data_IF_034154686088
#
_entry.id   IF_034154686088
#
_cell.length_a   1.000
_cell.length_b   1.000
_cell.length_c   1.000
_cell.angle_alpha   90.00
_cell.angle_beta   90.00
_cell.angle_gamma   90.00
#
_symmetry.space_group_name_H-M   'P 1'
#
loop_
_entity.id
_entity.type
_entity.pdbx_description
1 polymer ?
#
# COMPACT_ATOMS: atom_id res chain seq x y z
N UNK A 1 0.87 11.79 -57.38
CA UNK A 1 0.90 13.01 -56.98
C UNK A 1 -0.24 13.47 -56.00
N UNK A 2 -0.87 13.05 -54.51
CA UNK A 2 -1.88 13.39 -53.75
C UNK A 2 -1.39 13.64 -52.32
N UNK A 3 -0.75 14.68 -51.99
CA UNK A 3 -0.20 14.77 -50.51
C UNK A 3 -1.14 16.42 -49.90
N UNK A 4 -1.46 16.62 -49.47
CA UNK A 4 -2.14 17.80 -48.42
C UNK A 4 -3.17 18.16 -49.11
N UNK A 5 -4.22 17.96 -48.21
CA UNK A 5 -5.56 18.73 -47.65
C UNK A 5 -6.07 18.57 -46.49
N UNK A 6 -5.54 17.80 -45.87
CA UNK A 6 -6.27 17.24 -44.23
C UNK A 6 -5.60 18.18 -42.76
N UNK A 7 -4.82 18.88 -43.55
CA UNK A 7 -4.43 19.71 -42.57
C UNK A 7 -4.95 21.24 -41.98
N UNK A 8 -6.00 21.58 -42.69
CA UNK A 8 -6.52 22.99 -42.89
C UNK A 8 -7.49 22.81 -42.06
N UNK A 9 -8.45 22.06 -41.57
CA UNK A 9 -9.54 21.40 -41.33
C UNK A 9 -9.76 21.57 -39.87
N UNK A 10 -8.24 21.12 -39.27
CA UNK A 10 -8.58 21.26 -37.45
C UNK A 10 -8.36 22.41 -37.08
N UNK A 11 -7.91 23.16 -37.51
CA UNK A 11 -7.58 24.62 -37.05
C UNK A 11 -8.86 25.93 -37.27
N UNK A 12 -10.20 25.34 -37.60
CA UNK A 12 -10.96 26.01 -37.66
C UNK A 12 -11.76 25.66 -36.47
N UNK A 13 -11.92 24.93 -35.65
CA UNK A 13 -12.48 24.60 -34.56
C UNK A 13 -12.29 24.95 -33.16
N UNK A 14 -11.49 25.24 -32.81
CA UNK A 14 -10.62 26.12 -31.87
C UNK A 14 -11.29 27.55 -31.77
N UNK A 15 -11.65 28.34 -32.54
CA UNK A 15 -11.99 29.45 -32.26
C UNK A 15 -12.98 29.96 -31.56
N UNK A 16 -14.44 28.92 -31.94
CA UNK A 16 -15.60 29.52 -31.53
C UNK A 16 -16.17 28.71 -30.56
N UNK A 17 -16.10 29.02 -29.16
CA UNK A 17 -16.87 28.73 -27.85
C UNK A 17 -16.22 29.81 -26.85
N UNK A 18 -16.35 31.00 -26.94
CA UNK A 18 -16.44 32.10 -26.15
C UNK A 18 -17.56 31.92 -25.15
N UNK A 19 -17.60 31.10 -24.15
CA UNK A 19 -18.77 31.73 -23.68
C UNK A 19 -18.19 30.67 -21.69
N UNK A 20 -18.00 32.45 -21.01
CA UNK A 20 -17.95 32.15 -19.95
C UNK A 20 -18.58 30.89 -19.26
N UNK A 21 -18.10 29.75 -18.42
CA UNK A 21 -18.56 29.16 -17.87
C UNK A 21 -17.58 28.65 -16.39
N UNK A 22 -17.65 29.55 -15.44
CA UNK A 22 -17.15 29.20 -14.17
C UNK A 22 -18.12 28.34 -13.69
N UNK A 23 -17.23 26.32 -13.36
CA UNK A 23 -18.04 25.45 -12.91
C UNK A 23 -18.95 24.34 -13.21
N UNK A 24 -18.06 24.10 -14.66
CA UNK A 24 -18.72 22.55 -14.77
C UNK A 24 -17.56 21.61 -14.95
N UNK A 25 -15.68 22.01 -14.56
CA UNK A 25 -15.15 21.19 -14.42
C UNK A 25 -15.16 20.97 -12.78
N UNK A 26 -15.52 21.66 -12.03
CA UNK A 26 -15.11 21.33 -10.52
C UNK A 26 -16.03 19.76 -10.02
N UNK A 27 -17.69 19.90 -10.64
CA UNK A 27 -18.39 18.71 -10.75
C UNK A 27 -17.82 17.41 -11.50
N UNK A 28 -17.01 17.78 -12.65
CA UNK A 28 -16.61 16.71 -13.22
C UNK A 28 -15.29 16.03 -12.83
N UNK A 29 -14.56 16.91 -11.60
CA UNK A 29 -13.40 16.42 -10.77
C UNK A 29 -13.66 15.94 -9.93
N UNK A 30 -15.17 16.13 -8.94
CA UNK A 30 -16.00 15.63 -8.10
C UNK A 30 -16.28 14.18 -8.50
N UNK A 31 -16.94 14.44 -9.56
CA UNK A 31 -17.76 12.86 -10.05
C UNK A 31 -16.74 11.72 -10.36
N UNK A 32 -15.67 12.30 -10.77
CA UNK A 32 -14.38 11.16 -10.94
C UNK A 32 -13.95 10.93 -9.63
N UNK A 33 -13.40 11.67 -8.79
CA UNK A 33 -13.18 11.68 -6.86
C UNK A 33 -13.71 10.69 -6.42
N UNK A 34 -15.09 10.49 -6.63
CA UNK A 34 -15.90 9.69 -6.49
C UNK A 34 -16.31 8.35 -7.03
N UNK A 35 -15.29 8.04 -7.98
CA UNK A 35 -14.79 6.39 -8.25
C UNK A 35 -13.34 6.70 -7.95
N UNK A 36 -12.60 7.23 -7.60
CA UNK A 36 -11.38 7.22 -7.04
C UNK A 36 -10.23 6.00 -6.22
N UNK A 37 -11.18 5.20 -5.96
CA UNK A 37 -10.37 4.27 -5.46
C UNK A 37 -8.98 3.28 -6.33
N UNK A 38 -9.26 3.74 -7.40
CA UNK A 38 -8.08 2.92 -8.57
C UNK A 38 -7.08 4.21 -8.75
N UNK A 39 -6.55 5.52 -8.23
CA UNK A 39 -5.89 6.49 -8.43
C UNK A 39 -4.76 6.39 -7.49
N UNK A 40 -4.85 6.09 -6.76
CA UNK A 40 -3.91 5.92 -5.69
C UNK A 40 -2.45 4.86 -5.85
N UNK A 41 -2.74 4.14 -6.43
CA UNK A 41 -1.62 2.97 -7.18
C UNK A 41 -1.09 3.10 -8.74
N UNK A 42 -1.25 4.59 -8.82
CA UNK A 42 -0.72 4.75 -10.75
C UNK A 42 0.79 4.57 -10.48
N UNK A 43 1.47 4.91 -9.55
CA UNK A 43 2.70 4.62 -9.03
C UNK A 43 3.27 3.26 -9.61
N UNK A 44 2.27 2.78 -9.33
CA UNK A 44 3.11 1.49 -9.12
C UNK A 44 2.44 0.33 -10.15
N UNK A 45 1.24 1.00 -10.71
CA UNK A 45 0.96 -0.13 -11.86
C UNK A 45 2.18 0.24 -13.24
N UNK A 46 2.46 1.82 -13.47
CA UNK A 46 3.46 2.55 -14.28
C UNK A 46 4.95 1.95 -14.11
N UNK A 47 4.94 1.63 -12.95
CA UNK A 47 6.39 0.83 -12.03
C UNK A 47 6.65 -0.20 -12.44
N UNK A 48 5.82 -1.19 -12.66
CA UNK A 48 5.69 -3.13 -12.50
C UNK A 48 6.01 -3.28 -11.71
N UNK A 49 5.75 -2.57 -10.16
CA UNK A 49 6.12 -3.60 -8.51
C UNK A 49 5.72 -4.93 -8.31
N UNK A 50 4.69 -4.82 -9.00
CA UNK A 50 4.49 -6.42 -8.19
C UNK A 50 5.07 -7.36 -8.41
N UNK A 51 5.99 -7.45 -8.71
CA UNK A 51 6.98 -8.10 -8.16
C UNK A 51 8.11 -8.15 -7.08
N UNK A 52 8.17 -6.99 -6.91
CA UNK A 52 8.44 -6.02 -5.58
C UNK A 52 8.09 -6.52 -4.05
N UNK A 53 6.64 -6.26 -4.50
CA UNK A 53 5.82 -6.56 -3.40
C UNK A 53 5.81 -8.19 -3.10
N UNK A 54 5.72 -9.43 -4.25
CA UNK A 54 5.51 -10.65 -4.01
C UNK A 54 6.74 -10.70 -3.03
N UNK A 55 7.96 -10.38 -3.53
CA UNK A 55 9.57 -10.63 -2.67
C UNK A 55 9.13 -10.49 -1.27
N UNK A 56 8.13 -9.09 -0.97
CA UNK A 56 8.36 -8.57 0.32
C UNK A 56 7.38 -8.54 1.16
N UNK A 57 6.12 -9.81 0.80
CA UNK A 57 5.34 -10.20 1.49
C UNK A 57 5.30 -10.68 3.40
N UNK A 58 6.62 -10.70 3.57
CA UNK A 58 6.61 -10.87 4.79
C UNK A 58 7.70 -9.90 5.79
N UNK A 59 7.61 -8.42 4.93
CA UNK A 59 7.83 -7.38 5.54
C UNK A 59 6.66 -7.24 7.28
N UNK A 60 7.35 -6.65 7.69
CA UNK A 60 6.99 -6.42 9.27
C UNK A 60 7.21 -4.57 9.83
N UNK A 61 6.05 -3.93 10.14
CA UNK A 61 6.05 -2.62 10.37
C UNK A 61 6.67 -1.41 8.98
N UNK A 62 6.27 -0.54 8.86
CA UNK A 62 6.04 0.50 7.57
C UNK A 62 7.51 0.36 7.05
N UNK A 63 7.90 1.15 7.77
CA UNK A 63 9.68 1.33 7.83
C UNK A 63 10.11 -0.14 6.78
N UNK A 64 10.23 -1.48 7.43
CA UNK A 64 10.91 -2.45 7.02
C UNK A 64 9.71 -3.09 5.64
N UNK A 65 8.56 -2.91 5.47
CA UNK A 65 7.91 -2.79 3.89
C UNK A 65 8.27 -1.82 3.25
N UNK A 66 8.71 -0.79 3.55
CA UNK A 66 9.51 0.20 2.75
C UNK A 66 10.72 0.14 2.13
N UNK A 67 11.06 -0.36 3.16
CA UNK A 67 12.69 -0.84 2.46
C UNK A 67 12.91 -1.82 2.17
N UNK A 68 11.86 -2.93 2.20
CA UNK A 68 11.86 -4.30 1.68
C UNK A 68 11.82 -4.16 0.18
N UNK A 69 10.54 -3.45 -0.24
CA UNK A 69 10.01 -3.18 -1.81
C UNK A 69 11.24 -2.04 -2.18
N UNK A 70 11.37 -1.01 -1.51
CA UNK A 70 12.71 -0.46 -2.38
C UNK A 70 14.11 -0.95 -2.67
N UNK A 71 14.71 -2.33 -1.64
CA UNK A 71 15.35 -2.82 -2.03
C UNK A 71 15.33 -3.63 -2.99
N UNK A 72 14.25 -4.32 -3.33
CA UNK A 72 13.80 -5.60 -4.61
C UNK A 72 13.78 -4.54 -5.89
N UNK A 73 13.33 -3.38 -5.55
CA UNK A 73 13.29 -2.62 -6.79
C UNK A 73 13.04 -1.02 -6.44
N UNK A 74 14.24 -0.29 -6.39
CA UNK A 74 14.33 1.04 -6.23
C UNK A 74 13.49 2.10 -6.93
N UNK A 75 13.10 1.49 -7.97
CA UNK A 75 11.99 2.66 -8.58
C UNK A 75 10.26 2.09 -8.01
N UNK A 76 10.24 1.24 -7.56
CA UNK A 76 9.04 1.45 -6.34
C UNK A 76 9.33 2.36 -4.97
N UNK A 77 10.16 2.59 -4.95
CA UNK A 77 10.17 3.33 -3.24
C UNK A 77 8.70 4.43 -3.59
N UNK A 78 8.33 4.97 -4.53
CA UNK A 78 7.17 5.97 -4.35
C UNK A 78 6.21 4.94 -4.21
N UNK A 79 6.12 3.86 -5.05
CA UNK A 79 4.94 2.97 -4.36
C UNK A 79 4.95 2.72 -3.05
N UNK A 80 5.91 2.12 -2.46
CA UNK A 80 6.06 2.13 -0.89
C UNK A 80 5.51 3.29 -0.35
N UNK A 81 5.76 4.67 -0.36
CA UNK A 81 5.14 5.94 -0.06
C UNK A 81 3.88 5.56 -0.01
N UNK A 82 2.84 5.78 -1.37
CA UNK A 82 1.99 5.62 -1.79
C UNK A 82 0.70 4.74 -1.62
N UNK A 83 1.56 3.73 -0.54
CA UNK A 83 0.62 2.43 0.07
C UNK A 83 1.00 2.55 1.19
N UNK A 84 1.46 3.00 2.47
CA UNK A 84 1.37 3.86 3.52
C UNK A 84 0.71 5.55 3.75
N UNK A 85 0.49 6.07 2.99
CA UNK A 85 0.34 7.41 2.64
C UNK A 85 -1.36 7.49 3.76
N UNK A 86 -1.54 7.93 4.57
CA UNK A 86 -2.73 8.26 5.45
C UNK A 86 -3.88 8.76 5.14
N UNK A 87 -3.35 10.10 4.64
CA UNK A 87 -4.33 10.62 3.36
C UNK A 87 -5.20 10.73 1.94
N UNK A 88 -4.44 8.76 1.63
CA UNK A 88 -5.39 8.06 0.72
C UNK A 88 -6.06 7.19 1.12
N UNK A 89 -6.80 7.62 2.11
CA UNK A 89 -7.30 6.32 2.76
C UNK A 89 -8.61 6.69 3.12
N UNK A 90 -9.65 6.00 2.85
CA UNK A 90 -10.88 6.65 2.50
C UNK A 90 -12.01 6.21 4.11
N UNK A 91 -12.74 7.52 4.02
CA UNK A 91 -13.13 7.67 5.54
C UNK A 91 -14.65 6.49 5.29
N UNK A 92 -14.56 5.73 5.74
CA UNK A 92 -16.42 5.12 5.52
C UNK A 92 -16.60 4.37 7.50
N UNK A 93 -17.70 5.06 7.98
CA UNK A 93 -18.46 4.97 8.92
C UNK A 93 -17.57 5.55 10.14
N UNK A 94 -16.93 6.60 9.96
CA UNK A 94 -16.16 7.18 10.74
C UNK A 94 -14.34 6.31 10.88
N UNK A 95 -14.36 5.23 10.26
CA UNK A 95 -13.06 4.66 10.27
C UNK A 95 -12.41 4.77 9.04
N UNK A 96 -11.24 4.65 9.44
CA UNK A 96 -10.13 4.96 7.80
C UNK A 96 -9.88 3.71 6.96
N UNK A 97 -10.05 3.46 5.81
CA UNK A 97 -10.16 2.15 5.50
C UNK A 97 -8.84 2.60 3.94
N UNK A 98 -8.14 1.88 3.87
CA UNK A 98 -7.26 1.53 1.98
C UNK A 98 -8.54 0.73 1.64
N UNK A 99 -8.85 1.37 0.41
CA UNK A 99 -10.06 0.29 -0.34
C UNK A 99 -8.80 -0.24 -1.93
N UNK A 100 -9.40 -1.62 -1.45
CA UNK A 100 -8.99 -2.49 -2.87
C UNK A 100 -9.90 -3.66 -3.14
N UNK A 101 -9.67 -3.97 -4.49
CA UNK A 101 -10.79 -4.84 -4.77
C UNK A 101 -9.71 -6.79 -4.97
N UNK A 102 -10.27 -7.38 -4.65
CA UNK A 102 -10.36 -8.86 -4.31
C UNK A 102 -9.55 -9.44 -5.59
N UNK A 103 -10.54 -9.22 -6.59
CA UNK A 103 -9.91 -9.54 -7.79
C UNK A 103 -8.88 -9.40 -8.64
N UNK A 104 -7.82 -7.95 -8.11
CA UNK A 104 -6.64 -7.32 -8.33
C UNK A 104 -5.83 -8.17 -7.67
N UNK A 105 -4.89 -8.76 -8.35
CA UNK A 105 -3.79 -9.10 -7.33
C UNK A 105 -2.85 -8.48 -7.13
N UNK A 106 -2.55 -7.57 -7.62
CA UNK A 106 -1.90 -6.00 -6.95
C UNK A 106 -2.39 -5.74 -6.04
N UNK A 107 -3.47 -5.26 -6.01
CA UNK A 107 -4.30 -4.51 -5.02
C UNK A 107 -4.51 -4.99 -3.91
N UNK A 108 -4.76 -6.77 -3.83
CA UNK A 108 -4.50 -7.71 -2.64
C UNK A 108 -3.54 -7.98 -2.04
N UNK A 109 -2.27 -7.79 -3.16
CA UNK A 109 -0.72 -8.02 -2.40
C UNK A 109 -0.80 -6.67 -1.70
N UNK A 110 -1.11 -5.18 -2.43
CA UNK A 110 -0.81 -4.30 -1.51
C UNK A 110 -1.44 -3.91 0.05
N UNK A 111 -2.67 -4.85 -0.29
CA UNK A 111 -3.88 -4.68 1.23
C UNK A 111 -2.81 -5.44 2.34
N UNK A 112 -2.60 -6.37 1.35
CA UNK A 112 -1.76 -7.78 2.84
C UNK A 112 -0.55 -6.66 3.22
N UNK A 113 0.65 -6.23 2.09
CA UNK A 113 1.30 -5.37 2.61
C UNK A 113 0.82 -3.61 3.56
N UNK A 114 0.12 -3.22 3.50
CA UNK A 114 -0.28 -2.41 4.00
C UNK A 114 -0.40 -2.75 5.74
N UNK A 115 -0.85 -3.74 5.88
CA UNK A 115 -1.55 -4.85 7.38
C UNK A 115 -0.45 -4.80 7.58
N UNK A 116 0.78 -5.76 7.17
CA UNK A 116 2.18 -6.24 7.38
C UNK A 116 2.70 -5.05 7.82
N UNK A 117 2.66 -3.43 7.53
CA UNK A 117 3.36 -2.42 8.02
C UNK A 117 2.82 -1.97 9.03
N UNK A 118 1.30 -1.86 9.00
CA UNK A 118 0.39 -1.95 10.11
C UNK A 118 0.85 -2.69 11.41
N UNK A 119 1.66 -4.08 11.34
CA UNK A 119 2.11 -4.57 12.55
C UNK A 119 1.09 -6.02 12.52
N UNK A 120 -0.09 -5.86 11.48
CA UNK A 120 -0.84 -7.39 11.32
C UNK A 120 -0.04 -8.24 10.42
N UNK A 121 -0.66 -9.50 10.88
CA UNK A 121 -0.25 -10.56 9.96
C UNK A 121 -0.29 -10.69 8.25
N UNK A 122 -1.15 -10.20 8.34
CA UNK A 122 -1.96 -10.06 6.88
C UNK A 122 -2.56 -9.34 6.60
N UNK A 123 -3.64 -9.45 5.38
CA UNK A 123 -4.54 -8.36 5.03
C UNK A 123 -5.34 -8.96 4.14
N UNK A 124 -6.80 -8.77 3.63
CA UNK A 124 -7.40 -9.28 2.70
C UNK A 124 -8.30 -8.58 2.52
N UNK A 125 -8.91 -8.14 0.93
CA UNK A 125 -9.53 -7.06 0.62
C UNK A 125 -10.95 -7.95 0.18
N UNK A 126 -11.93 -7.24 0.38
CA UNK A 126 -13.45 -7.80 1.52
C UNK A 126 -14.20 -6.75 1.34
N UNK A 127 -15.73 -7.25 0.64
CA UNK A 127 -16.66 -6.78 0.93
C UNK A 127 -17.64 -6.24 1.87
N UNK A 128 -17.22 -5.16 2.96
CA UNK A 128 -18.05 -5.27 4.15
C UNK A 128 -19.34 -3.84 3.90
N UNK A 129 -20.91 -4.80 3.77
CA UNK A 129 -21.63 -3.24 3.37
C UNK A 129 -21.27 -2.74 2.16
N UNK A 130 -21.35 -3.66 0.75
CA UNK A 130 -20.66 -3.14 -0.55
C UNK A 130 -19.64 -2.34 -0.32
N UNK A 131 -19.03 -1.69 0.32
CA UNK A 131 -17.61 -1.66 0.19
C UNK A 131 -16.38 -2.08 0.00
N UNK A 132 -15.44 -2.00 -0.80
CA UNK A 132 -14.17 -2.92 -0.85
C UNK A 132 -13.29 -2.15 -0.52
N UNK A 133 -12.91 -2.85 1.06
CA UNK A 133 -12.05 -2.68 1.75
C UNK A 133 -11.22 -3.16 2.00
N UNK A 134 -10.07 -3.09 2.52
CA UNK A 134 -8.70 -3.93 2.93
C UNK A 134 -9.01 -4.10 4.33
N UNK A 135 -9.25 -5.22 5.07
CA UNK A 135 -9.16 -5.62 6.47
C UNK A 135 -7.97 -6.71 7.01
N UNK A 136 -7.27 -5.90 7.95
CA UNK A 136 -6.26 -6.76 8.61
C UNK A 136 -6.59 -7.52 9.54
N UNK A 137 -6.19 -8.74 9.40
CA UNK A 137 -6.29 -9.63 10.07
C UNK A 137 -4.67 -9.41 11.18
N UNK A 138 -5.27 -9.69 12.65
CA UNK A 138 -4.00 -9.95 13.60
C UNK A 138 -4.10 -11.51 13.95
N UNK A 139 -3.17 -12.14 14.44
CA UNK A 139 -3.80 -13.16 15.35
C UNK A 139 -4.20 -12.17 16.89
N UNK A 140 -5.58 -12.60 17.07
CA UNK A 140 -5.73 -12.54 18.74
C UNK A 140 -5.21 -14.12 18.95
N UNK A 141 -4.23 -13.97 19.13
CA UNK A 141 -3.66 -15.01 19.88
C UNK A 141 -4.50 -14.42 21.29
N UNK A 142 -5.68 -14.87 21.66
CA UNK A 142 -5.59 -15.02 23.28
C UNK A 142 -5.36 -14.80 24.17
N UNK A 143 -4.15 -13.90 24.85
CA UNK A 143 -3.71 -13.98 26.00
C UNK A 143 -4.89 -14.60 26.86
N UNK A 144 -5.13 -15.67 26.78
CA UNK A 144 -5.13 -15.90 28.04
C UNK A 144 -4.50 -15.95 29.00
N UNK A 145 -4.18 -14.40 29.71
CA UNK A 145 -3.31 -14.04 30.91
C UNK A 145 -3.59 -15.24 32.14
N UNK A 146 -3.63 -16.51 31.86
CA UNK A 146 -3.22 -17.62 33.01
C UNK A 146 -2.23 -17.40 34.15
N UNK A 147 -2.94 -16.61 35.18
CA UNK A 147 -1.78 -15.91 36.34
C UNK A 147 -1.06 -17.18 36.92
N UNK A 148 -0.56 -18.19 36.83
CA UNK A 148 0.53 -19.33 37.17
C UNK A 148 1.59 -19.77 36.36
N UNK A 149 2.59 -19.64 36.03
CA UNK A 149 3.79 -19.72 36.27
C UNK A 149 4.85 -19.05 36.40
N UNK A 150 5.37 -18.96 37.47
CA UNK A 150 6.87 -18.57 38.10
C UNK A 150 7.48 -19.86 37.38
N UNK A 151 8.90 -19.30 36.66
CA UNK A 151 9.73 -20.27 36.27
C UNK A 151 11.00 -19.09 36.39
N UNK A 152 11.50 -19.46 37.82
CA UNK A 152 12.38 -19.30 38.12
C UNK A 152 13.84 -19.47 37.17
N UNK A 153 14.42 -18.54 36.91
CA UNK A 153 15.46 -18.18 35.54
C UNK A 153 16.89 -18.46 36.75
N UNK A 154 17.03 -19.43 36.04
CA UNK A 154 18.59 -19.70 37.07
C UNK A 154 19.57 -19.18 36.20
N UNK A 155 20.95 -18.20 36.58
CA UNK A 155 21.87 -17.69 36.32
C UNK A 155 22.61 -19.05 35.33
N UNK A 156 23.67 -18.43 34.18
CA UNK A 156 23.94 -19.51 33.57
C UNK A 156 26.20 -19.41 34.31
N UNK A 157 26.05 -20.86 34.51
CA UNK A 157 27.22 -21.01 35.11
C UNK A 157 28.47 -20.78 33.95
N UNK A 158 29.83 -19.93 34.24
CA UNK A 158 30.44 -19.81 33.51
C UNK A 158 31.80 -20.69 34.31
N UNK A 159 32.00 -21.71 33.15
CA UNK A 159 33.50 -22.26 33.29
C UNK A 159 34.74 -21.63 33.00
N UNK A 160 35.72 -21.32 33.81
CA UNK A 160 36.85 -20.65 33.67
C UNK A 160 37.68 -21.21 33.14
N UNK A 161 38.18 -21.53 32.43
CA UNK A 161 39.40 -22.64 32.01
C UNK A 161 40.54 -21.86 32.27
N UNK A 162 41.29 -21.89 33.64
CA UNK A 162 42.71 -21.32 33.32
C UNK A 162 43.69 -22.36 32.98
N UNK A 163 44.31 -21.64 32.01
CA UNK A 163 46.10 -21.98 31.33
C UNK A 163 46.86 -21.47 32.04
N UNK A 164 47.18 -22.27 32.81
CA UNK A 164 48.68 -21.54 33.88
C UNK A 164 49.39 -22.02 33.17
N UNK A 165 50.38 -21.12 32.25
CA UNK A 165 51.77 -21.48 31.63
C UNK A 165 52.64 -21.34 32.69
N UNK A 166 54.26 -22.25 33.02
CA UNK A 166 55.04 -22.89 33.30
C UNK A 166 56.23 -21.69 33.36
N UNK A 167 56.65 -21.18 33.91
CA UNK A 167 58.04 -20.38 34.07
C UNK A 167 58.17 -20.73 35.66
#
# INVERSE_FOLDING_TARGET
>A
MMKSNFFTLFMAICAVTGTKSEAPWKNLIDGFIKDNSRYWLISCTLSGCSFAFSSCMNCYGERGCKSCIALSKPECAVCADDIFNKEDLETINGNQYLICDSQDPIQSKVCHLYCRGQFSQSGNCVRENNFPICKCSSESGSFTSDPTVTTQTQPPTYSTTTLQDRI
#
